data_IF_258497904444
#
_entry.id   IF_258497904444
#
_cell.length_a   1.000
_cell.length_b   1.000
_cell.length_c   1.000
_cell.angle_alpha   90.00
_cell.angle_beta   90.00
_cell.angle_gamma   90.00
#
_symmetry.space_group_name_H-M   'P 1'
#
loop_
_entity.id
_entity.type
_entity.pdbx_description
1 polymer ?
#
# COMPACT_ATOMS: atom_id res chain seq x y z
N UNK A 1 10.95 -5.96 21.23
CA UNK A 1 11.06 -6.93 20.39
C UNK A 1 10.03 -6.23 19.10
N UNK A 2 10.82 -5.49 17.68
CA UNK A 2 9.63 -5.12 16.92
C UNK A 2 10.64 -4.61 15.72
N UNK A 3 11.90 -3.98 15.85
CA UNK A 3 12.36 -3.28 14.68
C UNK A 3 12.38 -4.06 13.16
N UNK A 4 12.04 -5.33 13.05
CA UNK A 4 11.78 -6.01 11.81
C UNK A 4 10.45 -5.90 11.01
N UNK A 5 9.56 -5.68 12.44
CA UNK A 5 8.33 -5.35 11.35
C UNK A 5 8.07 -4.26 11.27
N UNK A 6 8.73 -3.09 11.90
CA UNK A 6 8.30 -1.83 11.21
C UNK A 6 9.12 -1.19 10.64
N UNK A 7 9.96 -1.78 9.55
CA UNK A 7 11.02 -1.74 8.84
C UNK A 7 10.73 -1.87 7.17
N UNK A 8 11.82 -2.00 6.52
CA UNK A 8 11.59 -2.07 5.31
C UNK A 8 11.42 -3.82 4.80
N UNK A 9 11.60 -4.52 6.15
CA UNK A 9 11.33 -6.25 5.06
C UNK A 9 9.72 -6.17 5.54
N UNK A 10 8.89 -5.46 6.35
CA UNK A 10 7.77 -5.92 6.88
C UNK A 10 7.40 -5.01 5.61
N UNK A 11 7.18 -3.69 5.33
CA UNK A 11 6.88 -3.75 4.05
C UNK A 11 6.90 -4.49 3.05
N UNK A 12 8.10 -4.69 2.40
CA UNK A 12 8.11 -5.65 1.43
C UNK A 12 7.12 -6.91 1.46
N UNK A 13 7.03 -7.31 2.93
CA UNK A 13 6.08 -8.60 3.08
C UNK A 13 4.69 -8.36 2.38
N UNK A 14 4.27 -7.02 3.30
CA UNK A 14 2.61 -6.93 3.03
C UNK A 14 2.78 -6.41 1.42
N UNK A 15 3.72 -5.98 0.59
CA UNK A 15 3.67 -5.33 -1.04
C UNK A 15 3.26 -6.94 -1.63
N UNK A 16 4.17 -7.64 -1.14
CA UNK A 16 3.95 -9.29 -1.85
C UNK A 16 2.56 -9.57 -1.45
N UNK A 17 2.35 -10.14 -0.64
CA UNK A 17 0.85 -10.19 -0.15
C UNK A 17 -0.06 -9.65 -0.88
N UNK A 18 -0.25 -8.26 -0.84
CA UNK A 18 -0.79 -7.12 -1.91
C UNK A 18 -1.02 -7.55 -3.21
N UNK A 19 0.30 -7.96 -3.62
CA UNK A 19 0.65 -8.48 -5.18
C UNK A 19 0.11 -9.50 -5.72
N UNK A 20 0.04 -10.39 -4.34
CA UNK A 20 -0.91 -12.19 -4.58
C UNK A 20 -2.47 -11.84 -4.71
N UNK A 21 -2.97 -10.67 -4.04
CA UNK A 21 -4.43 -10.09 -3.83
C UNK A 21 -4.77 -9.31 -4.97
N UNK A 22 -3.66 -9.21 -6.17
CA UNK A 22 -4.07 -8.35 -7.46
C UNK A 22 -3.42 -6.69 -7.11
N UNK A 23 -2.49 -6.31 -6.53
CA UNK A 23 -2.24 -5.05 -6.12
C UNK A 23 -0.97 -4.41 -6.12
N UNK A 24 -0.82 -3.10 -7.01
CA UNK A 24 0.60 -3.25 -7.17
C UNK A 24 0.60 -2.07 -6.27
N UNK A 25 1.84 -1.44 -5.87
CA UNK A 25 2.24 -0.70 -4.45
C UNK A 25 3.01 0.21 -5.36
N UNK A 26 2.56 1.65 -5.31
CA UNK A 26 3.43 3.15 -5.36
C UNK A 26 3.97 3.63 -3.87
N UNK A 27 4.87 3.39 -3.88
CA UNK A 27 5.43 4.45 -2.49
C UNK A 27 6.37 5.66 -2.71
N UNK A 28 6.02 6.83 -2.04
CA UNK A 28 6.46 7.87 -2.37
C UNK A 28 6.73 8.76 -1.25
N UNK A 29 8.22 8.72 -0.88
CA UNK A 29 8.51 9.26 0.23
C UNK A 29 9.48 10.62 -0.15
N UNK A 30 9.93 12.26 0.70
CA UNK A 30 9.87 13.26 0.36
C UNK A 30 9.76 14.20 1.65
N UNK A 31 11.14 14.92 2.08
CA UNK A 31 11.19 15.54 3.16
C UNK A 31 10.28 15.04 4.81
N UNK A 32 11.03 13.47 4.80
CA UNK A 32 10.25 13.22 6.00
C UNK A 32 9.17 12.32 6.28
N UNK A 33 7.76 12.79 4.94
CA UNK A 33 6.78 12.14 4.81
C UNK A 33 6.57 11.28 3.61
N UNK A 34 6.00 10.32 3.89
CA UNK A 34 5.55 9.02 3.06
C UNK A 34 3.83 8.83 2.46
N UNK A 35 3.91 8.67 1.55
CA UNK A 35 2.65 8.34 1.28
C UNK A 35 2.33 6.59 0.46
N UNK A 36 1.62 6.10 0.75
CA UNK A 36 1.51 4.82 -0.43
C UNK A 36 0.01 5.14 -0.86
N UNK A 37 0.37 4.23 -1.82
CA UNK A 37 -1.03 3.94 -2.58
C UNK A 37 -1.29 2.55 -3.56
N UNK A 38 -2.23 1.98 -2.87
CA UNK A 38 -2.31 0.75 -4.02
C UNK A 38 -3.16 1.39 -5.61
N UNK A 39 -2.50 0.41 -6.46
CA UNK A 39 -3.59 0.21 -7.29
C UNK A 39 -4.32 -0.98 -7.89
N UNK A 40 -5.26 -1.01 -8.25
CA UNK A 40 -5.72 -2.63 -8.88
C UNK A 40 -4.48 -3.19 -10.30
N UNK A 41 -3.93 -4.29 -10.01
CA UNK A 41 -2.93 -4.76 -11.05
C UNK A 41 -4.09 -5.01 -12.30
N UNK A 42 -3.56 -5.24 -13.41
CA UNK A 42 -4.03 -4.97 -14.62
C UNK A 42 -4.70 -4.07 -15.27
N UNK A 43 -5.17 -2.90 -14.50
CA UNK A 43 -5.81 -1.88 -15.05
C UNK A 43 -4.74 -0.56 -14.66
N UNK A 44 -4.15 -0.36 -16.23
CA UNK A 44 -3.55 0.93 -16.10
C UNK A 44 -3.26 1.38 -15.55
N UNK A 45 -2.50 2.01 -14.01
CA UNK A 45 -2.75 3.22 -13.06
C UNK A 45 -3.45 3.60 -12.31
N UNK A 46 -4.90 2.62 -13.06
CA UNK A 46 -6.05 4.06 -13.32
C UNK A 46 -6.46 4.66 -11.91
N UNK A 47 -6.83 5.65 -11.96
CA UNK A 47 -7.42 6.31 -10.65
C UNK A 47 -8.27 6.23 -10.04
N UNK A 48 -9.47 5.81 -10.73
CA UNK A 48 -10.53 4.97 -10.56
C UNK A 48 -10.85 3.80 -9.26
N UNK A 49 -9.51 3.55 -9.65
CA UNK A 49 -8.79 1.74 -8.84
C UNK A 49 -7.97 2.56 -7.95
N UNK A 50 -7.17 3.76 -7.53
CA UNK A 50 -6.22 3.75 -6.51
C UNK A 50 -7.08 4.29 -5.01
N UNK A 51 -6.32 3.18 -4.10
CA UNK A 51 -6.13 3.14 -2.70
C UNK A 51 -4.92 4.53 -1.89
N UNK A 52 -5.19 5.01 -1.36
CA UNK A 52 -3.82 5.70 -1.07
C UNK A 52 -4.03 6.09 1.06
N UNK A 53 -3.08 5.96 1.14
CA UNK A 53 -2.65 6.27 2.84
C UNK A 53 -2.99 7.57 2.68
N UNK A 54 -2.88 8.16 3.57
CA UNK A 54 -2.76 9.45 4.50
C UNK A 54 -1.11 9.32 4.84
N UNK A 55 -0.72 11.16 4.58
CA UNK A 55 0.90 10.92 4.83
C UNK A 55 0.91 10.57 6.08
N UNK A 56 2.36 9.79 6.29
CA UNK A 56 2.59 9.22 7.56
C UNK A 56 4.48 9.59 7.60
N UNK A 57 4.89 10.10 8.78
CA UNK A 57 6.17 9.97 9.12
C UNK A 57 7.26 8.29 9.35
N UNK A 58 6.47 7.70 8.73
CA UNK A 58 7.19 5.93 8.17
C UNK A 58 6.57 5.96 7.00
N UNK A 59 7.31 5.34 6.03
CA UNK A 59 6.71 4.07 5.23
C UNK A 59 6.06 2.75 5.22
N UNK A 60 6.34 2.21 6.66
CA UNK A 60 5.73 1.32 7.27
C UNK A 60 4.28 1.91 7.47
N UNK A 61 3.86 2.57 8.17
CA UNK A 61 2.90 2.82 8.52
C UNK A 61 1.92 3.28 7.28
N UNK A 62 2.42 4.38 6.31
CA UNK A 62 1.92 4.92 5.15
C UNK A 62 1.17 3.59 4.51
N UNK A 63 1.83 2.48 4.01
CA UNK A 63 1.89 1.01 3.42
C UNK A 63 0.93 0.44 4.44
N UNK A 64 0.81 0.07 5.72
CA UNK A 64 -0.03 -0.85 6.66
C UNK A 64 -1.51 -0.03 5.95
N UNK A 65 -1.96 1.84 6.42
CA UNK A 65 -2.94 2.12 6.38
C UNK A 65 -3.23 2.07 4.62
N UNK A 66 -3.17 2.38 3.86
CA UNK A 66 -3.28 1.96 2.50
C UNK A 66 -3.48 0.69 2.33
N UNK A 67 -2.92 -0.62 2.87
CA UNK A 67 -3.36 -2.23 3.07
C UNK A 67 -4.95 -2.13 3.30
N UNK A 68 -4.72 -1.42 4.51
CA UNK A 68 -6.20 -1.94 5.69
C UNK A 68 -7.32 -1.26 4.93
N UNK A 69 -7.06 -0.11 4.03
CA UNK A 69 -8.44 0.79 2.82
C UNK A 69 -8.59 -0.14 1.78
N UNK A 70 -7.47 -0.75 1.36
CA UNK A 70 -7.68 -1.18 0.12
C UNK A 70 -8.37 -2.46 0.51
N UNK A 71 -8.40 -3.18 1.77
CA UNK A 71 -9.35 -4.65 1.98
C UNK A 71 -10.71 -3.99 2.78
N UNK A 72 -10.59 -2.70 2.57
CA UNK A 72 -12.12 -2.20 3.56
C UNK A 72 -13.25 -2.48 2.44
N UNK A 73 -14.26 -3.13 3.57
CA UNK A 73 -15.24 -3.09 2.82
C UNK A 73 -16.17 -1.87 1.89
N UNK A 74 -16.18 -2.07 0.68
CA UNK A 74 -16.56 -0.88 -0.66
C UNK A 74 -15.15 -0.33 -1.37
N UNK A 75 -14.10 -0.81 -0.97
CA UNK A 75 -12.65 -0.66 -1.64
C UNK A 75 -13.04 -0.85 -3.18
N UNK A 76 -12.31 -0.82 -4.43
CA UNK A 76 -12.72 -1.50 -5.51
C UNK A 76 -12.27 -2.85 -5.18
N UNK A 77 -12.35 -3.33 -6.51
CA UNK A 77 -12.03 -5.07 -5.92
C UNK A 77 -11.23 -5.21 -7.17
N UNK A 78 -9.90 -5.71 -6.81
CA UNK A 78 -8.76 -6.27 -7.63
C UNK A 78 -9.49 -6.95 -9.05
N UNK A 79 -8.82 -6.78 -9.99
CA UNK A 79 -9.90 -7.66 -11.21
C UNK A 79 -9.09 -8.91 -10.44
N UNK A 80 -9.72 -10.44 -11.40
CA UNK A 80 -9.77 -11.66 -11.22
C UNK A 80 -7.98 -11.92 -12.10
#
# INVERSE_FOLDING_TARGET
>A
MARWLSGWPAVGALAAAMAAEGWDLSLAGGRGLWRATFHVSGREHSPAGAVHSPLATSPWRAVHLAAWRALAPGAPAPGP
#
